data_IF_973470906610
#
_entry.id   IF_973470906610
#
_cell.length_a   1.000
_cell.length_b   1.000
_cell.length_c   1.000
_cell.angle_alpha   90.00
_cell.angle_beta   90.00
_cell.angle_gamma   90.00
#
_symmetry.space_group_name_H-M   'P 1'
#
loop_
_entity.id
_entity.type
_entity.pdbx_description
1 polymer ?
#
# COMPACT_ATOMS: atom_id res chain seq x y z
N UNK A 1 -10.11 -5.87 10.11
CA UNK A 1 -9.12 -5.67 9.04
C UNK A 1 -9.62 -4.95 7.89
N UNK A 2 -8.98 -3.72 7.35
CA UNK A 2 -8.93 -2.76 6.54
C UNK A 2 -8.55 -3.09 5.68
N UNK A 3 -8.72 -2.44 4.48
CA UNK A 3 -7.58 -2.81 3.29
C UNK A 3 -6.16 -2.00 3.47
N UNK A 4 -6.74 -0.41 4.03
CA UNK A 4 -5.36 0.44 4.60
C UNK A 4 -4.63 -0.49 5.48
N UNK A 5 -4.99 -0.87 6.23
CA UNK A 5 -4.28 -1.76 7.41
C UNK A 5 -3.54 -3.01 6.47
N UNK A 6 -3.93 -3.53 5.69
CA UNK A 6 -3.28 -4.37 4.80
C UNK A 6 -2.42 -3.43 3.80
N UNK A 7 -2.74 -2.38 3.35
CA UNK A 7 -1.63 -1.58 2.61
C UNK A 7 -0.14 -1.01 3.52
N UNK A 8 -0.49 -0.67 4.55
CA UNK A 8 0.22 -0.10 5.67
C UNK A 8 1.28 -1.09 6.25
N UNK A 9 0.89 -2.65 6.72
CA UNK A 9 1.27 -3.27 7.57
C UNK A 9 2.02 -4.35 6.21
N UNK A 10 1.41 -4.92 5.49
CA UNK A 10 1.65 -5.77 4.74
C UNK A 10 2.12 -5.17 3.21
N UNK A 11 2.29 -4.81 2.71
CA UNK A 11 2.64 -3.69 1.49
C UNK A 11 3.88 -2.58 1.70
N UNK A 12 3.75 -1.99 2.63
CA UNK A 12 4.58 -1.23 3.08
C UNK A 12 5.63 -1.42 4.23
N UNK A 13 5.16 -2.71 4.48
CA UNK A 13 6.58 -3.14 5.25
C UNK A 13 7.91 -3.03 5.21
N UNK A 14 9.48 -3.36 6.08
CA UNK A 14 10.56 -2.79 6.01
C UNK A 14 10.67 -4.50 5.07
N UNK A 15 11.61 -4.72 4.34
CA UNK A 15 11.88 -6.06 4.03
C UNK A 15 13.40 -6.30 4.45
N UNK A 16 13.60 -7.43 4.34
CA UNK A 16 15.11 -8.10 5.11
C UNK A 16 15.85 -7.34 4.48
N UNK A 17 16.34 -6.36 3.91
CA UNK A 17 17.69 -5.41 3.86
C UNK A 17 17.75 -3.86 4.60
N UNK A 18 16.58 -4.02 5.26
CA UNK A 18 15.64 -2.92 5.83
C UNK A 18 15.07 -1.56 4.71
N UNK A 19 14.95 -2.07 3.47
CA UNK A 19 13.94 -1.30 2.58
C UNK A 19 12.68 -1.69 2.55
N UNK A 20 11.80 -0.33 2.45
CA UNK A 20 10.25 -0.29 1.59
C UNK A 20 9.95 0.07 0.42
N UNK A 21 9.06 -0.34 0.18
CA UNK A 21 8.15 0.28 -1.06
C UNK A 21 8.37 1.71 -1.39
N UNK A 22 8.36 2.65 -2.00
CA UNK A 22 8.45 3.70 -2.34
C UNK A 22 7.05 4.40 -1.95
N UNK A 23 6.04 3.78 -2.56
CA UNK A 23 4.36 3.85 -2.25
C UNK A 23 4.03 2.47 -2.95
N UNK A 24 2.57 2.21 -2.21
CA UNK A 24 1.82 1.03 -2.78
C UNK A 24 0.15 1.51 -3.02
N UNK A 25 -0.56 0.76 -3.45
CA UNK A 25 -1.99 1.05 -3.52
C UNK A 25 -2.25 -0.30 -3.63
N UNK A 26 -3.75 -0.52 -3.13
CA UNK A 26 -4.71 -1.64 -4.05
C UNK A 26 -6.06 -1.19 -4.19
N UNK A 27 -6.41 -1.15 -5.68
CA UNK A 27 -7.55 -0.80 -6.53
C UNK A 27 -8.57 -1.84 -6.71
N UNK A 28 -9.96 -1.65 -7.14
CA UNK A 28 -11.00 -2.45 -7.35
C UNK A 28 -10.33 -2.60 -8.78
N UNK A 29 -11.12 -3.99 -9.33
CA UNK A 29 -10.89 -4.46 -11.13
C UNK A 29 -11.59 -3.26 -11.95
N UNK A 30 -12.42 -2.31 -11.08
CA UNK A 30 -13.27 -1.41 -11.73
C UNK A 30 -12.66 -0.06 -11.47
N UNK A 31 -11.28 0.11 -11.36
CA UNK A 31 -10.37 1.02 -11.16
C UNK A 31 -10.65 1.78 -9.86
N UNK A 32 -11.57 1.77 -9.09
CA UNK A 32 -11.72 2.34 -7.73
C UNK A 32 -10.79 2.46 -6.71
N UNK A 33 -9.86 3.51 -5.95
CA UNK A 33 -8.74 2.88 -5.14
C UNK A 33 -9.68 2.60 -3.50
N UNK A 34 -9.36 1.74 -3.15
CA UNK A 34 -9.73 0.45 -2.02
C UNK A 34 -8.60 1.31 -0.63
N UNK A 35 -7.44 1.25 -0.83
CA UNK A 35 -6.72 1.87 -0.07
C UNK A 35 -4.77 2.37 -1.01
N UNK A 36 -4.57 3.61 -0.29
CA UNK A 36 -3.07 3.89 -1.11
C UNK A 36 -2.30 4.59 0.28
N UNK A 37 -0.84 3.97 0.20
CA UNK A 37 0.05 4.86 0.71
C UNK A 37 0.32 6.22 0.95
N UNK A 38 0.51 6.70 2.00
CA UNK A 38 0.49 8.03 2.11
C UNK A 38 1.42 8.63 0.55
N UNK A 39 2.54 8.14 0.56
CA UNK A 39 3.15 8.63 -0.37
C UNK A 39 3.24 8.10 -2.48
N UNK A 40 1.63 7.36 -1.99
CA UNK A 40 1.19 7.55 -3.66
C UNK A 40 1.08 8.25 -4.37
N UNK A 41 1.90 8.35 -5.51
CA UNK A 41 1.17 9.75 -6.18
C UNK A 41 -0.26 10.18 -6.52
N UNK A 42 -0.62 11.06 -6.45
CA UNK A 42 -1.92 11.22 -7.87
C UNK A 42 -2.30 11.65 -8.69
#
# INVERSE_FOLDING_TARGET
MSWQTYVDEHLMCEISNGSHLSAAAIYGHDGSPWAVSASFPQ
#
